data_IF_112565448910
#
_entry.id   IF_112565448910
#
_cell.length_a   1.000
_cell.length_b   1.000
_cell.length_c   1.000
_cell.angle_alpha   90.00
_cell.angle_beta   90.00
_cell.angle_gamma   90.00
#
_symmetry.space_group_name_H-M   'P 1'
#
loop_
_entity.id
_entity.type
_entity.pdbx_description
1 polymer ?
#
# COMPACT_ATOMS: atom_id res chain seq x y z
N UNK A 1 4.39 -13.17 -14.61
CA UNK A 1 4.33 -11.81 -14.35
C UNK A 1 3.78 -10.80 -15.10
N UNK A 2 2.96 -10.12 -14.00
CA UNK A 2 1.59 -9.52 -14.25
C UNK A 2 1.19 -8.29 -13.51
N UNK A 3 2.31 -7.24 -13.88
CA UNK A 3 2.27 -6.14 -12.57
C UNK A 3 1.70 -4.66 -12.51
N UNK A 4 1.31 -4.11 -11.26
CA UNK A 4 0.83 -2.76 -11.77
C UNK A 4 1.98 -1.78 -12.04
N UNK A 5 3.41 -1.84 -11.90
CA UNK A 5 4.31 -1.22 -12.19
C UNK A 5 4.12 0.45 -11.49
N UNK A 6 3.62 0.27 -10.14
CA UNK A 6 2.73 1.61 -9.84
C UNK A 6 2.87 1.46 -8.34
N UNK A 7 2.53 2.57 -7.48
CA UNK A 7 3.05 3.08 -6.65
C UNK A 7 1.76 2.21 -5.56
N UNK A 8 1.83 1.75 -3.90
CA UNK A 8 0.77 1.64 -3.01
C UNK A 8 0.27 2.80 -2.24
N UNK A 9 -0.57 2.61 -1.92
CA UNK A 9 -0.89 3.52 -0.75
C UNK A 9 -1.97 2.78 -0.20
N UNK A 10 -1.66 2.75 0.99
CA UNK A 10 -2.26 2.01 2.26
C UNK A 10 -2.98 3.23 3.57
N UNK A 11 -3.88 2.68 3.62
CA UNK A 11 -4.57 3.84 4.59
C UNK A 11 -5.17 2.16 5.73
N UNK A 12 -4.39 2.87 6.89
CA UNK A 12 -4.63 2.10 8.18
C UNK A 12 -5.59 2.27 9.43
N UNK A 13 -6.63 1.11 9.36
CA UNK A 13 -7.60 2.03 10.34
C UNK A 13 -7.04 1.21 11.39
N UNK A 14 -6.36 0.02 11.41
CA UNK A 14 -6.15 -0.80 12.90
C UNK A 14 -4.72 -0.50 13.38
N UNK A 15 -3.78 0.20 12.67
CA UNK A 15 -2.63 -0.04 12.97
C UNK A 15 -1.66 -1.27 12.45
N UNK A 16 -2.38 -2.01 12.00
CA UNK A 16 -1.49 -3.60 11.44
C UNK A 16 -0.46 -3.48 9.97
N UNK A 17 -0.23 -2.36 9.43
CA UNK A 17 0.82 -2.90 8.69
C UNK A 17 2.21 -2.95 9.18
N UNK A 18 3.03 -3.66 8.81
CA UNK A 18 4.13 -3.91 9.31
C UNK A 18 4.89 -4.04 7.89
N UNK A 19 6.54 -3.47 7.78
CA UNK A 19 7.25 -3.14 6.73
C UNK A 19 7.96 -4.48 6.73
N UNK A 20 7.91 -5.20 7.64
CA UNK A 20 8.44 -6.71 7.69
C UNK A 20 8.07 -7.90 6.82
N UNK A 21 6.79 -7.93 6.91
CA UNK A 21 5.46 -8.67 5.79
C UNK A 21 5.36 -7.78 3.90
N UNK A 22 6.14 -6.95 4.05
CA UNK A 22 6.14 -6.49 2.27
C UNK A 22 7.74 -6.91 2.05
N UNK A 23 8.55 -6.70 3.49
CA UNK A 23 9.94 -7.35 2.61
C UNK A 23 9.78 -9.10 2.52
N UNK A 24 9.17 -9.76 3.18
CA UNK A 24 9.38 -11.31 3.29
C UNK A 24 8.37 -11.22 1.54
N UNK A 25 7.54 -10.26 1.35
CA UNK A 25 6.84 -10.76 -0.42
C UNK A 25 7.82 -10.25 -1.74
N UNK A 26 8.71 -9.07 -0.97
CA UNK A 26 9.77 -8.98 -1.87
C UNK A 26 11.06 -10.27 -2.30
N UNK A 27 11.43 -10.31 -1.49
CA UNK A 27 12.32 -10.95 -1.62
C UNK A 27 11.73 -12.45 -2.17
N UNK A 28 10.14 -13.19 -1.78
CA UNK A 28 9.83 -14.04 -2.71
C UNK A 28 9.52 -14.40 -3.69
N UNK A 29 10.52 -13.29 -4.59
CA UNK A 29 9.92 -12.44 -6.30
C UNK A 29 10.95 -11.77 -6.24
N UNK A 30 12.14 -12.31 -5.72
CA UNK A 30 13.90 -11.45 -6.06
C UNK A 30 13.80 -10.25 -6.36
N UNK A 31 12.90 -9.27 -5.27
CA UNK A 31 12.54 -7.23 -5.79
C UNK A 31 13.42 -7.60 -4.65
N UNK A 32 14.45 -5.56 -4.73
CA UNK A 32 14.82 -4.90 -4.12
C UNK A 32 13.32 -4.37 -3.04
N UNK A 33 13.59 -5.16 -1.47
CA UNK A 33 13.25 -4.75 -0.60
C UNK A 33 12.63 -2.91 -0.12
N UNK A 34 13.93 -2.72 0.21
CA UNK A 34 13.71 -1.34 -0.40
C UNK A 34 13.06 -0.26 -1.04
N UNK A 35 13.51 -0.62 -2.27
CA UNK A 35 12.92 0.13 -3.46
C UNK A 35 11.39 -0.67 -3.37
N UNK A 36 10.93 -1.41 -3.35
CA UNK A 36 9.85 -1.93 -3.05
C UNK A 36 8.53 -1.11 -1.45
N UNK A 37 9.76 -0.68 -0.45
CA UNK A 37 9.41 -0.08 0.79
C UNK A 37 8.92 1.72 -0.01
N UNK A 38 9.95 2.14 -0.68
CA UNK A 38 9.86 3.36 -1.07
C UNK A 38 8.52 3.61 -1.83
N UNK A 39 8.27 2.74 -2.65
CA UNK A 39 7.32 2.39 -3.40
C UNK A 39 5.93 2.22 -2.79
N UNK A 40 5.68 2.07 -1.23
CA UNK A 40 4.20 2.09 -0.56
C UNK A 40 4.20 3.33 0.59
N UNK A 41 3.37 4.15 0.42
CA UNK A 41 2.83 5.59 0.65
C UNK A 41 1.82 4.58 1.84
N UNK A 42 2.22 5.20 3.32
CA UNK A 42 1.35 4.54 4.46
C UNK A 42 0.65 5.53 5.32
N UNK A 43 -0.49 5.50 4.86
CA UNK A 43 -1.36 7.00 5.92
C UNK A 43 -2.31 5.97 7.25
N UNK A 44 -2.70 6.24 8.67
CA UNK A 44 -3.27 6.08 9.76
C UNK A 44 -4.44 6.73 9.52
N UNK A 45 -5.45 6.14 9.48
CA UNK A 45 -6.73 7.11 9.94
C UNK A 45 -7.74 6.55 11.26
N UNK A 46 -7.76 7.29 12.01
CA UNK A 46 -7.92 7.45 13.32
C UNK A 46 -9.90 7.42 13.38
N UNK A 47 -10.39 7.97 12.50
CA UNK A 47 -11.92 7.40 12.34
C UNK A 47 -12.32 7.68 11.36
N UNK A 48 -13.76 7.49 10.60
CA UNK A 48 -13.79 7.72 9.42
C UNK A 48 -14.29 9.04 8.88
N UNK A 49 -14.34 10.19 9.27
CA UNK A 49 -13.77 11.35 8.70
C UNK A 49 -12.18 11.60 8.16
N UNK A 50 -11.38 11.45 9.36
CA UNK A 50 -10.17 11.43 9.02
C UNK A 50 -9.60 10.64 7.48
N UNK A 51 -10.29 8.42 7.95
CA UNK A 51 -10.41 8.34 6.59
C UNK A 51 -10.95 8.85 5.09
N UNK A 52 -11.77 9.66 5.43
CA UNK A 52 -12.41 10.15 4.04
C UNK A 52 -11.31 11.40 3.55
N UNK A 53 -10.48 12.12 4.62
CA UNK A 53 -9.59 13.23 4.39
C UNK A 53 -8.54 12.10 3.56
N UNK A 54 -8.16 11.44 3.83
CA UNK A 54 -7.03 10.76 3.44
C UNK A 54 -6.77 10.18 1.63
N UNK A 55 -8.51 9.60 1.84
CA UNK A 55 -8.92 8.76 0.21
C UNK A 55 -9.55 10.07 -0.61
N UNK A 56 -9.55 11.19 0.13
CA UNK A 56 -9.25 12.74 -1.02
C UNK A 56 -8.33 12.86 -1.63
N UNK A 57 -7.03 12.58 -0.63
CA UNK A 57 -5.84 12.80 -0.40
C UNK A 57 -5.46 12.18 -1.68
N UNK A 58 -5.59 10.60 -0.78
CA UNK A 58 -5.01 9.82 -2.09
C UNK A 58 -5.39 10.09 -3.31
N UNK A 59 -6.75 9.94 -3.52
CA UNK A 59 -6.85 10.63 -5.51
C UNK A 59 -6.32 11.82 -5.69
N UNK A 60 -5.56 13.07 -4.80
CA UNK A 60 -5.50 13.58 -5.53
C UNK A 60 -4.08 13.19 -5.98
N UNK A 61 -3.14 12.54 -5.21
CA UNK A 61 -2.04 11.70 -5.64
C UNK A 61 -2.03 10.90 -6.77
N UNK A 62 -3.29 10.17 -7.09
CA UNK A 62 -3.41 9.69 -8.25
C UNK A 62 -3.29 9.69 -9.25
N UNK A 63 -3.92 11.52 -9.35
CA UNK A 63 -3.33 12.22 -10.68
C UNK A 63 -2.19 12.66 -11.05
N UNK A 64 -1.64 12.73 -10.07
CA UNK A 64 -0.22 13.51 -10.42
C UNK A 64 0.93 12.30 -10.97
N UNK A 65 0.47 11.02 -10.14
CA UNK A 65 1.15 10.11 -10.67
C UNK A 65 0.81 8.37 -10.59
N UNK A 66 1.88 7.61 -11.19
CA UNK A 66 0.86 6.09 -11.49
C UNK A 66 1.05 5.41 -10.04
N UNK A 67 -0.56 5.08 -9.98
CA UNK A 67 -0.21 4.52 -8.67
C UNK A 67 -1.36 3.39 -9.15
N UNK A 68 -0.65 1.76 -8.50
CA UNK A 68 -1.30 0.65 -8.99
C UNK A 68 -2.19 -0.13 -8.09
N UNK A 69 -2.61 0.51 -6.74
CA UNK A 69 -3.26 0.13 -5.82
C UNK A 69 -3.58 1.10 -4.78
N UNK A 70 -5.05 1.15 -4.26
CA UNK A 70 -5.05 1.74 -2.96
C UNK A 70 -5.69 0.54 -2.02
N UNK A 71 -5.06 0.54 -0.99
CA UNK A 71 -5.96 -0.44 -0.33
C UNK A 71 -5.98 0.16 1.10
N UNK A 72 -7.12 -0.19 1.41
CA UNK A 72 -7.75 -0.21 2.86
C UNK A 72 -7.79 -1.19 3.75
N UNK A 73 -7.30 -0.94 4.90
CA UNK A 73 -7.32 -2.46 5.24
C UNK A 73 -8.22 -2.09 7.22
N UNK A 74 -8.78 -2.77 7.25
CA UNK A 74 -9.44 -3.21 8.21
C UNK A 74 -9.69 -4.39 8.77
N UNK A 75 -8.71 -5.19 7.98
CA UNK A 75 -8.02 -6.71 9.07
C UNK A 75 -6.87 -7.42 8.13
N UNK A 76 -5.96 -7.46 8.98
CA UNK A 76 -4.60 -8.05 8.03
C UNK A 76 -4.65 -9.44 6.61
N UNK A 77 -5.71 -8.89 6.07
CA UNK A 77 -5.54 -9.92 4.96
C UNK A 77 -3.79 -9.58 3.85
N UNK A 78 -3.62 -10.80 4.13
CA UNK A 78 -1.41 -10.95 3.88
C UNK A 78 -1.69 -10.77 2.07
N UNK A 79 -2.94 -11.50 1.88
CA UNK A 79 -3.03 -11.21 0.29
C UNK A 79 -2.70 -10.16 -0.63
N UNK A 80 -3.63 -8.99 0.00
CA UNK A 80 -3.36 -8.19 -1.08
C UNK A 80 -1.81 -7.20 -0.88
N UNK A 81 -0.57 -7.62 -0.60
CA UNK A 81 0.60 -7.23 -0.72
C UNK A 81 0.84 -7.98 -2.31
N UNK A 82 0.57 -9.27 -2.38
CA UNK A 82 1.02 -9.72 -3.30
C UNK A 82 0.56 -9.28 -4.62
N UNK A 83 -0.76 -8.52 -5.09
CA UNK A 83 -1.16 -7.91 -6.22
C UNK A 83 -0.51 -6.78 -6.20
N UNK A 84 0.29 -6.09 -5.24
CA UNK A 84 0.67 -4.86 -6.07
C UNK A 84 2.61 -5.07 -6.43
N UNK A 85 3.12 -6.20 -5.84
CA UNK A 85 4.12 -6.58 -6.34
C UNK A 85 4.25 -7.30 -7.27
N UNK A 86 3.10 -8.45 -7.97
CA UNK A 86 3.66 -8.97 -9.00
C UNK A 86 2.81 -8.68 -10.17
#
# INVERSE_FOLDING_TARGET
MGGGEGKCIWIDTENTFRPVRILAVAERYGLNGQEVLENVAVARAYNADHQQQLVAQASAMMVESRWASLVKTSLPRSNRCSAFLL
#
